data_IF_680538654367
#
_entry.id   IF_680538654367
#
_cell.length_a   1.000
_cell.length_b   1.000
_cell.length_c   1.000
_cell.angle_alpha   90.00
_cell.angle_beta   90.00
_cell.angle_gamma   90.00
#
_symmetry.space_group_name_H-M   'P 1'
#
loop_
_entity.id
_entity.type
_entity.pdbx_description
1 polymer ?
#
# COMPACT_ATOMS: atom_id res chain seq x y z
N UNK A 1 14.43 -4.45 -30.51
CA UNK A 1 14.65 -5.64 -29.37
C UNK A 1 13.77 -6.52 -29.17
N UNK A 2 14.16 -7.63 -29.56
CA UNK A 2 13.63 -9.08 -29.38
C UNK A 2 12.73 -9.65 -27.98
N UNK A 3 11.64 -9.59 -28.25
CA UNK A 3 11.04 -9.96 -27.27
C UNK A 3 11.42 -11.18 -26.88
N UNK A 4 11.72 -11.62 -25.60
CA UNK A 4 11.61 -12.96 -24.78
C UNK A 4 10.56 -14.11 -25.09
N UNK A 5 11.07 -15.01 -25.31
CA UNK A 5 9.81 -16.03 -25.29
C UNK A 5 9.89 -16.78 -24.25
N UNK A 6 8.33 -16.86 -23.88
CA UNK A 6 8.15 -17.48 -22.37
C UNK A 6 7.23 -18.60 -22.48
N UNK A 7 6.45 -19.53 -21.32
CA UNK A 7 5.89 -20.03 -21.47
C UNK A 7 4.87 -19.72 -20.64
N UNK A 8 4.18 -18.51 -21.11
CA UNK A 8 3.60 -17.56 -19.69
C UNK A 8 1.85 -18.56 -19.52
N UNK A 9 1.68 -19.35 -20.68
CA UNK A 9 0.33 -20.05 -20.88
C UNK A 9 0.32 -21.07 -19.81
N UNK A 10 1.33 -21.68 -19.66
CA UNK A 10 1.82 -22.95 -18.98
C UNK A 10 2.22 -22.98 -17.41
N UNK A 11 1.95 -21.51 -16.54
CA UNK A 11 2.34 -20.51 -15.55
C UNK A 11 0.94 -20.91 -14.43
N UNK A 12 1.19 -21.52 -13.47
CA UNK A 12 0.15 -21.39 -12.75
C UNK A 12 0.49 -19.88 -11.57
N UNK A 13 -0.75 -19.56 -11.81
CA UNK A 13 -0.86 -18.25 -11.17
C UNK A 13 -0.98 -18.35 -10.02
N UNK A 14 -0.51 -17.63 -9.18
CA UNK A 14 -1.11 -17.56 -7.39
C UNK A 14 -1.67 -15.91 -7.63
N UNK A 15 -2.53 -16.01 -6.56
CA UNK A 15 -3.13 -14.96 -6.46
C UNK A 15 -3.02 -14.88 -4.49
N UNK A 16 -2.91 -13.44 -4.01
CA UNK A 16 -3.61 -13.37 -2.55
C UNK A 16 -4.63 -12.41 -2.32
N UNK A 17 -5.44 -12.38 -1.44
CA UNK A 17 -6.34 -11.38 -0.99
C UNK A 17 -6.15 -10.73 -0.38
N UNK A 18 -6.17 -9.60 0.18
CA UNK A 18 -6.33 -8.58 0.98
C UNK A 18 -7.59 -7.45 0.72
N UNK A 19 -7.39 -6.76 1.47
CA UNK A 19 -8.56 -5.26 1.93
C UNK A 19 -7.72 -4.44 2.07
N UNK A 20 -8.45 -2.93 1.89
CA UNK A 20 -7.91 -1.70 2.26
C UNK A 20 -7.99 -1.26 3.84
N UNK A 21 -6.99 -1.46 4.63
CA UNK A 21 -6.83 -1.31 6.04
C UNK A 21 -8.09 0.10 6.02
N UNK A 22 -8.27 0.41 7.12
CA UNK A 22 -9.09 1.10 8.12
C UNK A 22 -8.12 1.95 8.46
N UNK A 23 -8.13 3.34 8.58
CA UNK A 23 -6.95 4.60 8.95
C UNK A 23 -7.07 4.29 10.43
N UNK A 24 -5.66 3.79 10.38
CA UNK A 24 -5.43 3.83 12.14
C UNK A 24 -4.52 5.10 12.78
N UNK A 25 -4.96 5.73 14.07
CA UNK A 25 -4.35 7.02 14.38
C UNK A 25 -3.38 6.11 16.32
N UNK A 26 -2.13 5.83 15.51
CA UNK A 26 -1.51 5.15 16.75
C UNK A 26 -0.92 6.05 18.34
N UNK A 27 -1.52 7.27 18.02
CA UNK A 27 -1.67 8.39 19.47
C UNK A 27 -2.59 9.43 18.81
N UNK A 28 -2.39 10.39 20.19
CA UNK A 28 -3.79 11.39 19.75
C UNK A 28 -2.92 12.41 19.62
N UNK A 29 -1.34 12.46 19.50
CA UNK A 29 -1.13 14.04 18.65
C UNK A 29 0.51 13.90 19.35
N UNK A 30 1.19 14.54 18.50
CA UNK A 30 2.86 14.32 18.20
C UNK A 30 3.39 16.23 18.36
N UNK A 31 4.24 16.31 18.71
CA UNK A 31 4.79 17.61 18.66
C UNK A 31 5.69 17.75 17.89
N UNK A 32 5.63 19.10 16.86
CA UNK A 32 6.63 18.89 15.17
C UNK A 32 7.69 19.99 15.82
N UNK A 33 8.14 20.39 14.70
CA UNK A 33 9.65 20.98 15.24
C UNK A 33 9.35 22.24 15.76
N UNK A 34 7.95 22.59 14.95
CA UNK A 34 7.87 24.34 15.33
C UNK A 34 7.06 24.12 17.12
N UNK A 35 6.90 23.29 17.85
CA UNK A 35 6.33 23.14 19.12
C UNK A 35 4.83 23.23 19.29
N UNK A 36 4.35 22.89 17.91
CA UNK A 36 2.32 22.56 17.84
C UNK A 36 2.23 20.97 17.96
N UNK A 37 1.33 21.02 18.34
CA UNK A 37 0.78 19.86 18.57
C UNK A 37 0.03 19.13 16.80
N UNK A 38 0.58 18.18 16.46
CA UNK A 38 -0.34 17.48 15.43
C UNK A 38 -0.99 16.02 15.70
N UNK A 39 -1.52 16.01 14.87
CA UNK A 39 -2.46 14.58 14.89
C UNK A 39 -1.79 14.38 13.20
N UNK A 40 -0.86 12.91 13.76
CA UNK A 40 -0.07 12.19 12.27
C UNK A 40 -0.89 11.79 11.77
N UNK A 41 -0.98 11.50 10.17
CA UNK A 41 -1.29 10.90 9.38
C UNK A 41 -1.52 9.23 9.61
N UNK A 42 -3.07 9.11 9.53
CA UNK A 42 -3.21 8.07 10.36
C UNK A 42 -2.37 6.82 9.43
N UNK A 43 -1.38 5.95 9.77
CA UNK A 43 -0.87 4.60 8.49
C UNK A 43 -2.12 3.48 8.30
N UNK A 44 -2.08 2.89 7.36
CA UNK A 44 -3.22 3.09 6.48
C UNK A 44 -3.76 3.36 5.93
N UNK A 45 -5.37 2.70 4.92
CA UNK A 45 -5.98 3.09 3.91
C UNK A 45 -5.34 3.93 3.08
N UNK A 46 -6.60 4.61 2.38
CA UNK A 46 -5.96 5.45 0.88
C UNK A 46 -4.93 6.52 1.34
N UNK A 47 -4.38 6.34 1.43
CA UNK A 47 -3.29 7.69 1.95
C UNK A 47 -2.95 8.55 1.03
N UNK A 48 -2.42 9.88 0.91
CA UNK A 48 -2.05 10.87 -0.19
C UNK A 48 -1.41 9.81 -1.31
N UNK A 49 -2.22 10.04 -2.96
CA UNK A 49 -1.96 9.95 -3.99
C UNK A 49 -0.60 11.21 -4.68
N UNK A 50 0.70 10.84 -3.62
CA UNK A 50 1.75 11.61 -3.56
C UNK A 50 2.60 11.23 -4.83
N UNK A 51 3.23 12.23 -5.44
CA UNK A 51 4.60 11.06 -6.25
C UNK A 51 5.63 11.61 -5.26
N UNK A 52 6.75 10.48 -5.38
CA UNK A 52 7.89 10.96 -4.32
C UNK A 52 9.01 12.29 -5.03
N UNK A 53 8.68 12.57 -4.20
CA UNK A 53 9.69 13.87 -4.47
C UNK A 53 8.73 15.14 -4.76
N UNK A 54 7.23 15.01 -4.93
CA UNK A 54 6.32 16.49 -5.12
C UNK A 54 6.11 17.21 -4.15
N UNK A 55 7.41 18.64 -4.59
CA UNK A 55 7.05 19.92 -3.75
C UNK A 55 6.50 20.41 -3.50
N UNK A 56 5.19 20.29 -3.95
CA UNK A 56 3.57 20.84 -3.99
C UNK A 56 3.21 20.36 -2.53
N UNK A 57 3.82 19.65 -1.74
CA UNK A 57 3.24 18.72 -0.56
C UNK A 57 3.20 20.21 0.54
N UNK A 58 1.62 20.36 0.81
CA UNK A 58 2.17 21.65 1.65
C UNK A 58 1.30 20.77 3.39
N UNK A 59 1.36 19.85 3.87
CA UNK A 59 1.28 19.39 4.90
C UNK A 59 2.54 18.70 5.39
N UNK A 60 2.52 18.94 6.41
CA UNK A 60 3.61 18.67 7.68
C UNK A 60 3.97 16.96 8.21
N UNK A 61 4.23 16.19 7.72
CA UNK A 61 3.92 14.47 8.49
C UNK A 61 5.31 14.16 8.58
N UNK A 62 4.98 13.18 9.90
CA UNK A 62 5.83 12.29 10.15
C UNK A 62 6.01 11.27 8.97
N UNK A 63 4.81 10.64 8.34
CA UNK A 63 4.96 9.82 7.85
C UNK A 63 4.22 9.56 6.68
N UNK A 64 4.47 9.10 5.65
CA UNK A 64 3.62 9.30 3.82
C UNK A 64 3.78 8.05 3.45
N UNK A 65 2.75 7.50 3.71
CA UNK A 65 2.43 6.24 2.33
C UNK A 65 2.01 6.74 1.59
N UNK A 66 2.54 6.68 -0.03
CA UNK A 66 1.97 6.79 -1.83
C UNK A 66 1.34 5.49 -1.46
N UNK A 67 -0.50 6.04 -2.13
CA UNK A 67 -1.00 5.06 -2.70
C UNK A 67 -1.67 3.92 -1.82
N UNK A 68 -2.14 2.69 -1.52
CA UNK A 68 -3.31 2.46 -1.04
C UNK A 68 -2.62 1.34 -0.20
N UNK A 69 -2.63 1.07 1.18
CA UNK A 69 -2.28 0.34 2.16
C UNK A 69 -3.10 -0.82 2.27
N UNK A 70 -2.91 -2.30 2.28
CA UNK A 70 -3.45 -3.23 1.51
C UNK A 70 -3.12 -4.29 2.62
N UNK A 71 -3.92 -5.23 3.75
CA UNK A 71 -3.62 -6.54 4.34
C UNK A 71 -4.88 -7.37 4.65
N UNK A 72 -4.28 -8.60 5.02
CA UNK A 72 -5.28 -9.57 4.89
C UNK A 72 -5.94 -9.55 6.72
N UNK A 73 -6.87 -9.70 7.13
CA UNK A 73 -7.36 -9.22 8.60
C UNK A 73 -7.08 -10.79 9.24
N UNK A 74 -6.88 -12.23 8.69
CA UNK A 74 -6.14 -13.19 8.85
C UNK A 74 -4.60 -12.96 9.19
N UNK A 75 -4.40 -13.17 10.66
CA UNK A 75 -3.08 -13.06 10.97
C UNK A 75 -1.90 -13.89 9.96
N UNK A 76 -2.00 -14.72 9.60
CA UNK A 76 -1.32 -16.07 9.27
C UNK A 76 -1.46 -16.14 7.68
N UNK A 77 -2.46 -15.23 6.68
CA UNK A 77 -2.76 -15.25 5.35
C UNK A 77 -2.33 -13.98 5.38
N UNK A 78 -2.08 -12.66 5.83
CA UNK A 78 -1.66 -11.87 6.17
C UNK A 78 0.21 -11.90 6.19
N UNK A 79 0.53 -12.69 6.80
CA UNK A 79 2.20 -13.30 6.59
C UNK A 79 2.27 -13.74 5.25
N UNK A 80 1.34 -14.62 4.95
CA UNK A 80 1.74 -15.12 3.12
C UNK A 80 1.15 -14.03 2.41
N UNK A 81 0.41 -13.28 2.48
CA UNK A 81 0.23 -12.18 1.85
C UNK A 81 1.02 -11.27 1.75
N UNK A 82 2.12 -10.49 2.55
CA UNK A 82 3.60 -10.14 2.93
C UNK A 82 4.56 -10.53 2.43
N UNK A 83 4.56 -11.90 1.99
CA UNK A 83 5.61 -12.55 1.53
C UNK A 83 5.58 -12.95 0.16
N UNK A 84 4.68 -13.26 -0.22
CA UNK A 84 4.24 -13.13 -1.93
C UNK A 84 4.13 -11.93 -2.31
N UNK A 85 3.70 -10.55 -1.90
CA UNK A 85 3.38 -9.78 -2.67
C UNK A 85 4.65 -8.80 -3.18
N UNK A 86 5.14 -9.28 -3.86
CA UNK A 86 6.75 -8.44 -4.88
C UNK A 86 6.29 -7.25 -5.45
N UNK A 87 7.43 -6.15 -5.35
CA UNK A 87 6.91 -5.04 -6.52
C UNK A 87 6.61 -5.16 -7.69
N UNK A 88 6.41 -4.45 -8.19
CA UNK A 88 5.78 -4.58 -9.53
C UNK A 88 4.46 -5.69 -10.14
N UNK A 89 3.87 -6.69 -9.16
CA UNK A 89 2.88 -7.55 -9.05
C UNK A 89 1.90 -6.37 -9.33
N UNK A 90 1.37 -7.43 -10.11
CA UNK A 90 -0.30 -6.96 -10.72
C UNK A 90 -1.13 -6.69 -9.42
N UNK A 91 -1.88 -5.79 -9.16
CA UNK A 91 -2.78 -5.54 -7.71
C UNK A 91 -4.00 -5.22 -8.98
N UNK A 92 -5.54 -5.95 -8.68
CA UNK A 92 -6.46 -5.63 -9.09
C UNK A 92 -7.79 -5.80 -8.09
N UNK A 93 -8.85 -4.12 -7.96
CA UNK A 93 -9.90 -4.53 -7.26
C UNK A 93 -10.90 -4.69 -7.45
N UNK A 94 -10.87 -6.14 -6.66
CA UNK A 94 -12.43 -7.18 -6.74
C UNK A 94 -13.56 -6.45 -6.40
N UNK A 95 -13.65 -5.75 -5.55
CA UNK A 95 -14.98 -5.52 -5.08
C UNK A 95 -15.22 -3.80 -4.86
N UNK A 96 -16.16 -3.31 -4.36
CA UNK A 96 -16.71 -1.87 -4.31
C UNK A 96 -17.02 -1.16 -5.26
N UNK A 97 -16.41 0.27 -4.80
CA UNK A 97 -16.78 0.89 -6.31
C UNK A 97 -15.77 0.98 -7.09
N UNK A 98 -14.69 0.90 -7.11
CA UNK A 98 -13.40 0.58 -8.03
C UNK A 98 -13.02 -0.40 -8.46
N UNK A 99 -14.17 -1.48 -8.23
CA UNK A 99 -13.28 -2.78 -8.60
C UNK A 99 -13.43 -2.90 -10.39
N UNK A 100 -12.77 -3.57 -10.63
CA UNK A 100 -11.42 -3.58 -12.14
C UNK A 100 -10.57 -2.59 -12.37
N UNK A 101 -10.41 -1.73 -10.95
CA UNK A 101 -9.60 -0.86 -10.98
C UNK A 101 -7.88 -1.71 -11.17
N UNK A 102 -6.80 -1.30 -11.81
CA UNK A 102 -5.48 -2.09 -11.88
C UNK A 102 -4.58 -1.55 -11.33
N UNK A 103 -3.46 -1.72 -10.37
CA UNK A 103 -2.01 -0.95 -10.43
C UNK A 103 -1.36 -2.23 -10.01
N UNK A 104 -0.02 -2.10 -9.08
CA UNK A 104 0.84 -2.58 -8.76
C UNK A 104 1.14 -2.51 -7.08
N UNK A 105 1.94 -3.42 -7.15
CA UNK A 105 2.58 -3.46 -5.72
C UNK A 105 3.73 -2.67 -5.49
N UNK A 106 3.70 -1.62 -4.80
CA UNK A 106 4.89 -0.36 -4.62
C UNK A 106 5.86 -0.97 -3.44
N UNK A 107 5.48 -1.76 -2.63
CA UNK A 107 6.66 -2.02 -1.84
C UNK A 107 5.44 -2.36 -0.09
N UNK A 108 6.26 -2.73 0.60
CA UNK A 108 5.72 -3.34 1.98
C UNK A 108 5.91 -2.53 3.21
N UNK A 109 5.23 -2.48 4.22
CA UNK A 109 5.36 -1.90 5.21
C UNK A 109 5.67 -2.76 6.32
N UNK A 110 7.05 -3.08 6.58
CA UNK A 110 7.68 -3.70 7.45
C UNK A 110 6.98 -4.23 9.29
N UNK A 111 6.94 -2.59 9.36
CA UNK A 111 6.72 -2.66 10.70
C UNK A 111 5.21 -2.40 11.13
N UNK A 112 3.70 -2.86 10.28
CA UNK A 112 2.83 -2.66 10.63
C UNK A 112 2.11 -3.50 9.12
N UNK A 113 3.29 -4.42 8.68
CA UNK A 113 2.97 -5.93 8.05
C UNK A 113 1.73 -5.72 6.95
N UNK A 114 1.95 -4.75 6.53
CA UNK A 114 0.74 -4.37 5.20
C UNK A 114 1.33 -4.08 3.68
N UNK A 115 0.81 -4.56 2.70
CA UNK A 115 1.55 -3.87 1.11
C UNK A 115 0.72 -2.78 1.29
N UNK A 116 1.88 -2.09 -0.07
CA UNK A 116 1.44 -0.19 -0.15
C UNK A 116 1.49 -1.17 -1.89
N UNK A 117 0.03 -0.58 -2.63
CA UNK A 117 -0.40 -0.77 -3.79
C UNK A 117 -0.57 0.92 -4.37
N UNK A 118 0.09 0.75 -5.52
CA UNK A 118 -0.62 1.80 -6.43
C UNK A 118 -1.56 1.99 -7.23
N UNK A 119 -2.28 2.81 -7.69
CA UNK A 119 -3.66 2.41 -8.88
C UNK A 119 -3.73 3.63 -9.79
#
# INVERSE_FOLDING_TARGET
MQKAKINSARLVMQSVAGMVRHPYMGGPYRISHDGIARVLPATGAITYNVKIGDSVYAMECDHVEPGVTVLNPDKAENAAFNTLSCVGNTAVVISGDAKGARGFVTGTHGGVEHVICYF
#
